data_IF_619953494382
#
_entry.id   IF_619953494382
#
_cell.length_a   1.000
_cell.length_b   1.000
_cell.length_c   1.000
_cell.angle_alpha   90.00
_cell.angle_beta   90.00
_cell.angle_gamma   90.00
#
_symmetry.space_group_name_H-M   'P 1'
#
loop_
_entity.id
_entity.type
_entity.pdbx_description
1 polymer ?
#
# COMPACT_ATOMS: atom_id res chain seq x y z
N UNK A 1 9.18 -16.55 56.43
CA UNK A 1 9.89 -15.29 55.47
C UNK A 1 9.67 -15.22 54.15
N UNK A 2 9.53 -15.69 53.39
CA UNK A 2 9.43 -15.52 51.87
C UNK A 2 8.81 -14.17 51.14
N UNK A 3 9.68 -13.57 50.55
CA UNK A 3 9.63 -12.28 50.23
C UNK A 3 9.24 -12.63 48.38
N UNK A 4 7.81 -11.76 48.74
CA UNK A 4 7.26 -12.10 47.45
C UNK A 4 8.24 -10.91 46.32
N UNK A 5 9.04 -11.17 45.59
CA UNK A 5 9.20 -10.63 44.75
C UNK A 5 8.53 -10.27 43.34
N UNK A 6 7.54 -8.88 44.00
CA UNK A 6 6.33 -8.47 43.44
C UNK A 6 7.20 -7.62 41.99
N UNK A 7 7.81 -8.33 41.05
CA UNK A 7 8.12 -7.65 39.95
C UNK A 7 6.66 -7.43 38.97
N UNK A 8 6.94 -5.71 39.13
CA UNK A 8 5.64 -4.52 38.42
C UNK A 8 6.44 -4.76 37.13
N UNK A 9 5.61 -5.09 36.21
CA UNK A 9 5.78 -5.39 34.70
C UNK A 9 5.38 -3.70 34.50
N UNK A 10 6.69 -3.25 34.26
CA UNK A 10 6.76 -1.80 33.40
C UNK A 10 5.78 -1.91 32.12
N UNK A 11 4.81 -0.98 31.92
CA UNK A 11 3.79 -0.81 31.00
C UNK A 11 5.04 -0.42 30.02
N UNK A 12 5.29 -1.06 29.31
CA UNK A 12 5.96 -0.27 28.00
C UNK A 12 4.67 0.24 27.24
N UNK A 13 5.51 1.99 26.87
CA UNK A 13 4.92 2.79 26.63
C UNK A 13 4.71 2.85 25.14
N UNK A 14 3.23 2.70 24.81
CA UNK A 14 2.44 3.08 23.81
C UNK A 14 3.22 2.78 22.09
N UNK A 15 3.67 2.06 22.24
CA UNK A 15 3.82 0.62 20.72
C UNK A 15 2.68 0.85 20.30
N UNK A 16 2.72 1.90 19.02
CA UNK A 16 1.48 1.45 17.72
C UNK A 16 1.29 -0.12 17.32
N UNK A 17 0.21 -0.60 17.97
CA UNK A 17 -0.48 -2.43 17.82
C UNK A 17 -0.97 -2.12 15.77
N UNK A 18 -0.27 -2.72 15.06
CA UNK A 18 -0.59 -3.43 13.55
C UNK A 18 -1.77 -3.57 13.87
N UNK A 19 -2.97 -3.05 13.51
CA UNK A 19 -3.41 -3.95 13.14
C UNK A 19 -4.17 -4.57 11.83
N UNK A 20 -4.69 -5.71 11.16
CA UNK A 20 -5.21 -6.13 10.13
C UNK A 20 -5.43 -4.85 9.26
N UNK A 21 -6.01 -4.08 8.78
CA UNK A 21 -6.41 -3.04 8.40
C UNK A 21 -5.58 -2.11 8.25
N UNK A 22 -4.86 -1.70 9.33
CA UNK A 22 -3.38 -1.05 9.42
C UNK A 22 -2.61 -1.55 8.22
N UNK A 23 -2.39 -2.80 8.23
CA UNK A 23 -1.21 -3.52 7.34
C UNK A 23 -1.72 -3.71 6.01
N UNK A 24 -3.41 -4.07 5.70
CA UNK A 24 -3.71 -3.36 4.19
C UNK A 24 -4.21 -1.94 3.73
N UNK A 25 -4.11 -0.88 4.87
CA UNK A 25 -4.20 0.00 3.94
C UNK A 25 -2.60 0.59 3.70
N UNK A 26 -1.70 -0.08 4.62
CA UNK A 26 0.06 0.61 4.57
C UNK A 26 -0.14 -0.13 3.13
N UNK A 27 -0.10 -1.40 3.04
CA UNK A 27 -0.34 -1.64 1.97
C UNK A 27 -0.71 -0.99 0.08
N UNK A 28 -1.71 -0.66 0.54
CA UNK A 28 -2.91 -0.23 -0.61
C UNK A 28 -1.93 1.27 -1.21
N UNK A 29 -1.52 1.85 0.36
CA UNK A 29 -0.89 3.31 0.08
C UNK A 29 0.78 2.93 -0.69
N UNK A 30 1.24 2.20 -0.52
CA UNK A 30 2.46 1.71 -0.74
C UNK A 30 2.30 1.22 -2.29
N UNK A 31 1.04 0.14 -3.00
CA UNK A 31 0.83 0.20 -4.08
C UNK A 31 0.37 1.64 -4.89
N UNK A 32 0.03 2.86 -4.24
CA UNK A 32 -0.51 3.74 -5.09
C UNK A 32 1.07 4.78 -5.06
N UNK A 33 1.82 4.40 -4.66
CA UNK A 33 2.92 5.42 -4.71
C UNK A 33 3.77 4.88 -5.59
N UNK A 34 3.87 3.47 -5.63
CA UNK A 34 4.91 2.93 -6.61
C UNK A 34 3.92 3.06 -8.17
N UNK A 35 2.56 3.24 -8.52
CA UNK A 35 2.32 3.74 -9.37
C UNK A 35 2.69 4.99 -9.90
N UNK A 36 2.31 5.94 -8.88
CA UNK A 36 2.63 6.96 -9.03
C UNK A 36 3.93 7.45 -9.84
N UNK A 37 5.01 6.57 -9.14
CA UNK A 37 6.50 6.37 -9.16
C UNK A 37 6.49 5.68 -10.46
N UNK A 38 5.76 5.28 -10.88
CA UNK A 38 5.79 4.42 -12.38
C UNK A 38 6.12 5.33 -13.48
N UNK A 39 7.13 5.32 -13.64
CA UNK A 39 7.95 5.46 -15.09
C UNK A 39 7.73 7.07 -15.81
N UNK A 40 8.83 7.55 -15.26
CA UNK A 40 8.87 9.20 -16.18
C UNK A 40 9.61 9.09 -17.64
N UNK A 41 10.07 7.97 -17.69
CA UNK A 41 10.60 6.97 -18.98
C UNK A 41 9.51 6.53 -19.68
N UNK A 42 8.11 5.93 -18.95
CA UNK A 42 7.16 5.90 -19.80
C UNK A 42 6.39 7.21 -20.14
N UNK A 43 6.28 8.37 -19.67
CA UNK A 43 5.70 9.19 -20.41
C UNK A 43 6.90 9.79 -21.28
N UNK A 44 7.78 9.42 -21.22
CA UNK A 44 8.35 9.84 -22.33
C UNK A 44 8.65 9.42 -23.88
N UNK A 45 8.51 7.72 -22.99
CA UNK A 45 8.40 6.78 -24.63
C UNK A 45 6.90 6.95 -25.31
N UNK A 46 5.89 7.12 -24.75
CA UNK A 46 4.48 6.99 -25.26
C UNK A 46 4.59 8.51 -25.67
N UNK A 47 5.68 9.11 -25.76
CA UNK A 47 5.14 10.59 -27.68
C UNK A 47 6.09 9.98 -28.54
N UNK A 48 5.88 7.96 -28.80
CA UNK A 48 6.38 7.66 -29.76
C UNK A 48 5.63 7.47 -30.77
N UNK A 49 4.30 8.15 -30.77
CA UNK A 49 3.46 8.36 -32.15
C UNK A 49 3.44 9.51 -32.85
N UNK A 50 3.78 10.90 -32.26
CA UNK A 50 4.20 11.98 -32.85
C UNK A 50 5.49 12.47 -32.72
N UNK A 51 6.57 11.52 -32.80
CA UNK A 51 7.93 12.25 -32.64
C UNK A 51 7.66 13.15 -31.01
N UNK A 52 9.21 13.77 -31.13
CA UNK A 52 9.19 15.30 -30.25
C UNK A 52 8.84 16.29 -29.96
N UNK A 53 7.60 16.39 -31.12
CA UNK A 53 6.61 17.69 -31.44
C UNK A 53 6.08 17.97 -30.23
N UNK A 54 5.01 17.63 -29.34
CA UNK A 54 4.70 17.54 -28.90
C UNK A 54 5.56 17.99 -27.46
N UNK A 55 7.02 18.34 -27.25
CA UNK A 55 7.59 18.77 -26.64
C UNK A 55 8.35 20.28 -26.94
N UNK A 56 8.07 20.76 -28.44
CA UNK A 56 8.03 22.02 -28.69
C UNK A 56 7.10 22.80 -28.04
N UNK A 57 7.48 23.57 -27.37
CA UNK A 57 6.49 24.53 -26.94
C UNK A 57 6.45 26.03 -28.13
N UNK A 58 5.36 26.05 -28.14
CA UNK A 58 5.44 27.82 -29.03
C UNK A 58 6.70 28.58 -27.68
N UNK A 59 6.64 29.59 -28.32
CA UNK A 59 7.61 30.39 -27.55
C UNK A 59 7.29 31.42 -26.69
N UNK A 60 6.08 31.63 -27.03
CA UNK A 60 4.97 32.24 -26.15
C UNK A 60 4.29 31.67 -24.94
N UNK A 61 5.12 30.11 -24.39
CA UNK A 61 4.62 29.68 -23.26
C UNK A 61 6.14 29.57 -22.85
N UNK A 62 7.12 30.09 -23.36
CA UNK A 62 8.52 30.31 -22.52
C UNK A 62 8.63 31.98 -21.74
N UNK A 63 7.77 32.24 -20.87
CA UNK A 63 7.39 33.04 -19.91
C UNK A 63 8.12 33.02 -18.57
N UNK A 64 9.33 33.39 -18.94
CA UNK A 64 10.40 33.43 -17.73
C UNK A 64 9.81 33.04 -16.49
N UNK A 65 10.21 32.48 -15.52
CA UNK A 65 9.93 32.17 -14.21
C UNK A 65 8.99 31.55 -13.62
N UNK A 66 8.94 31.13 -12.53
CA UNK A 66 8.30 30.31 -12.19
C UNK A 66 7.09 30.43 -11.65
N UNK A 67 6.31 31.37 -11.86
CA UNK A 67 4.99 31.88 -11.46
C UNK A 67 4.15 32.48 -12.80
N UNK A 68 4.43 31.90 -14.22
CA UNK A 68 3.16 32.40 -15.33
C UNK A 68 2.72 31.14 -15.44
N UNK A 69 2.68 29.45 -14.67
CA UNK A 69 2.35 28.29 -14.81
C UNK A 69 0.72 28.96 -13.70
N UNK A 70 0.79 29.44 -12.71
CA UNK A 70 -0.21 29.79 -11.87
C UNK A 70 -0.97 30.76 -12.41
N UNK A 71 -1.83 31.20 -12.95
CA UNK A 71 -2.49 32.45 -13.43
C UNK A 71 -3.00 31.71 -14.40
N UNK A 72 -3.08 30.61 -15.00
CA UNK A 72 -4.29 29.61 -15.99
C UNK A 72 -5.09 29.26 -15.16
N UNK A 73 -6.64 29.54 -15.38
CA UNK A 73 -7.55 28.76 -14.73
C UNK A 73 -8.07 27.20 -15.07
N UNK A 74 -7.35 27.21 -16.28
CA UNK A 74 -7.08 25.77 -16.85
C UNK A 74 -5.86 24.62 -16.55
N UNK A 75 -5.19 25.64 -15.50
CA UNK A 75 -4.07 24.76 -15.46
C UNK A 75 -3.94 23.24 -14.90
N UNK A 76 -3.90 22.11 -15.51
CA UNK A 76 -3.65 20.63 -15.22
C UNK A 76 -3.07 20.40 -13.97
N UNK A 77 -3.81 20.08 -12.42
CA UNK A 77 -3.36 19.81 -11.58
C UNK A 77 -2.49 19.07 -11.79
N UNK A 78 -1.31 19.75 -10.92
CA UNK A 78 0.11 18.34 -11.59
C UNK A 78 -0.16 17.60 -9.94
N UNK A 79 0.24 16.27 -9.98
CA UNK A 79 0.43 15.92 -8.68
C UNK A 79 1.93 15.84 -8.15
N UNK A 80 2.05 15.71 -6.54
CA UNK A 80 2.78 16.42 -6.04
C UNK A 80 3.94 15.22 -6.39
N UNK A 81 4.97 16.25 -6.55
CA UNK A 81 6.14 15.11 -6.49
C UNK A 81 6.71 14.28 -5.32
N UNK A 82 6.57 12.98 -5.43
CA UNK A 82 7.10 12.16 -4.73
C UNK A 82 8.35 12.24 -4.10
N UNK A 83 7.76 12.51 -2.20
CA UNK A 83 8.83 12.79 -1.33
C UNK A 83 9.99 11.74 -1.06
N UNK A 84 10.93 12.06 -0.46
CA UNK A 84 12.02 10.35 0.00
C UNK A 84 11.53 9.46 1.07
N UNK A 85 10.74 10.22 1.77
CA UNK A 85 9.51 9.29 2.63
C UNK A 85 8.59 8.93 2.40
N UNK A 86 8.03 9.48 1.06
CA UNK A 86 6.95 8.49 0.50
C UNK A 86 7.43 6.92 -0.22
N UNK A 87 8.90 7.10 -0.20
CA UNK A 87 9.77 6.32 -0.73
C UNK A 87 10.18 5.19 0.28
N UNK A 88 10.85 5.80 0.78
CA UNK A 88 10.74 4.69 2.46
C UNK A 88 10.17 3.97 2.48
N UNK A 89 8.52 4.90 3.12
CA UNK A 89 7.58 4.51 3.69
C UNK A 89 6.84 2.89 2.87
N UNK A 90 7.28 3.03 0.93
CA UNK A 90 6.41 1.93 0.39
C UNK A 90 7.70 0.88 0.52
N UNK A 91 8.99 0.92 0.49
CA UNK A 91 9.68 -0.08 0.52
C UNK A 91 9.65 -0.96 1.74
N UNK A 92 9.52 -0.15 2.98
CA UNK A 92 9.18 -0.93 4.38
C UNK A 92 7.83 -1.63 3.93
N UNK A 93 6.80 -1.25 3.29
CA UNK A 93 6.03 -1.84 3.28
C UNK A 93 5.67 -3.17 2.18
N UNK A 94 6.58 -3.20 1.13
CA UNK A 94 7.03 -4.03 0.38
C UNK A 94 8.16 -4.82 0.91
N UNK A 95 8.97 -4.93 1.95
CA UNK A 95 9.61 -5.78 2.54
C UNK A 95 8.81 -6.45 3.65
N UNK A 96 7.69 -5.89 4.18
CA UNK A 96 6.94 -7.17 5.37
C UNK A 96 6.16 -8.57 4.07
N UNK A 97 6.61 -7.98 2.90
CA UNK A 97 5.86 -8.83 1.58
C UNK A 97 6.24 -9.96 1.51
N UNK A 98 8.12 -9.66 1.53
CA UNK A 98 9.02 -10.52 1.11
C UNK A 98 9.49 -11.92 2.38
N UNK A 99 8.52 -12.02 3.34
CA UNK A 99 8.48 -12.58 4.51
C UNK A 99 7.52 -13.56 4.30
N UNK A 100 6.96 -13.59 3.07
CA UNK A 100 5.58 -14.31 2.63
C UNK A 100 6.23 -15.32 1.79
N UNK A 101 5.55 -16.62 1.50
CA UNK A 101 5.59 -17.56 0.60
C UNK A 101 5.08 -16.84 -0.69
N UNK A 102 6.07 -17.11 -1.81
CA UNK A 102 5.73 -17.02 -3.14
C UNK A 102 4.35 -16.76 -3.37
N UNK A 103 3.08 -18.23 -3.07
CA UNK A 103 2.18 -18.32 -3.77
C UNK A 103 1.26 -17.09 -2.97
N UNK A 104 1.61 -16.91 -1.33
CA UNK A 104 1.25 -15.71 -0.79
C UNK A 104 1.29 -14.19 -0.95
N UNK A 105 2.58 -13.86 -1.42
CA UNK A 105 2.95 -12.62 -2.01
C UNK A 105 2.01 -12.47 -3.17
N UNK A 106 2.12 -13.61 -4.49
CA UNK A 106 1.50 -12.67 -5.51
C UNK A 106 -0.15 -12.99 -5.09
N UNK A 107 -0.79 -13.78 -4.30
CA UNK A 107 -1.91 -13.19 -3.55
C UNK A 107 -2.24 -12.12 -3.34
N UNK A 108 -1.21 -11.54 -2.38
CA UNK A 108 -1.60 -10.35 -1.18
C UNK A 108 -1.71 -9.07 -2.54
N UNK A 109 -0.60 -9.68 -3.35
CA UNK A 109 -0.03 -8.09 -4.46
C UNK A 109 -0.96 -8.36 -5.43
N UNK A 110 -2.05 -8.95 -5.33
CA UNK A 110 -3.05 -8.91 -6.41
C UNK A 110 -4.30 -8.81 -5.79
N UNK A 111 -4.63 -8.80 -4.77
CA UNK A 111 -5.59 -8.27 -3.71
C UNK A 111 -5.67 -6.99 -3.67
N UNK A 112 -3.97 -6.21 -3.12
CA UNK A 112 -4.13 -5.18 -2.81
C UNK A 112 -4.11 -4.27 -3.86
N UNK A 113 -3.37 -4.67 -4.84
CA UNK A 113 -3.96 -4.22 -6.74
C UNK A 113 -5.20 -4.39 -6.88
N UNK A 114 -6.05 -4.56 -6.03
CA UNK A 114 -7.72 -3.99 -6.86
C UNK A 114 -8.20 -3.57 -5.67
N UNK A 115 -7.71 -3.22 -4.49
CA UNK A 115 -7.86 -1.84 -3.40
C UNK A 115 -7.57 -0.70 -3.81
N UNK A 116 -6.40 -1.16 -4.40
CA UNK A 116 -5.42 0.38 -4.90
C UNK A 116 -5.98 0.86 -6.25
N UNK A 117 -7.21 0.19 -7.07
CA UNK A 117 -7.90 0.39 -7.50
C UNK A 117 -9.13 1.48 -7.48
N UNK A 118 -9.12 1.66 -6.15
CA UNK A 118 -10.50 1.87 -5.79
C UNK A 118 -11.49 1.11 -5.19
N UNK A 119 -11.23 -0.27 -5.78
CA UNK A 119 -12.80 -1.67 -5.37
C UNK A 119 -12.71 -1.44 -3.72
N UNK A 120 -13.98 -1.41 -3.50
CA UNK A 120 -14.55 -1.52 -2.08
C UNK A 120 -14.25 -2.45 -1.33
N UNK A 121 -13.96 -3.53 -2.00
CA UNK A 121 -14.04 -5.18 -1.93
C UNK A 121 -13.22 -6.43 -2.92
N UNK A 122 -12.23 -6.59 -2.42
CA UNK A 122 -11.62 -7.66 -3.16
C UNK A 122 -12.19 -9.21 -3.92
N UNK A 123 -12.09 -8.69 -5.29
CA UNK A 123 -13.39 -9.72 -5.91
C UNK A 123 -12.31 -11.16 -6.13
N UNK A 124 -12.74 -11.94 -5.37
CA UNK A 124 -11.94 -13.80 -5.02
C UNK A 124 -12.03 -13.86 -6.32
N UNK A 125 -13.31 -14.05 -7.25
CA UNK A 125 -13.55 -14.80 -8.43
C UNK A 125 -12.44 -14.26 -9.48
N UNK A 126 -12.19 -12.64 -9.43
CA UNK A 126 -11.28 -12.36 -10.45
C UNK A 126 -10.03 -12.84 -10.39
N UNK A 127 -9.54 -12.33 -8.67
CA UNK A 127 -8.47 -13.63 -8.36
C UNK A 127 -8.46 -14.76 -8.51
N UNK A 128 -9.09 -15.95 -8.28
CA UNK A 128 -8.78 -16.91 -8.70
C UNK A 128 -8.66 -16.83 -10.46
N UNK A 129 -9.34 -16.49 -11.17
CA UNK A 129 -9.29 -16.59 -12.76
C UNK A 129 -7.48 -15.99 -13.07
N UNK A 130 -7.20 -15.19 -12.58
CA UNK A 130 -5.97 -14.54 -12.60
C UNK A 130 -4.66 -15.51 -12.09
N UNK A 131 -5.30 -16.64 -11.27
CA UNK A 131 -4.53 -17.62 -11.03
C UNK A 131 -4.36 -19.40 -11.73
N UNK A 132 -5.21 -18.80 -13.06
CA UNK A 132 -6.12 -20.16 -13.47
C UNK A 132 -6.91 -21.35 -12.89
N UNK A 133 -7.97 -20.73 -11.90
CA UNK A 133 -8.36 -21.25 -10.67
C UNK A 133 -9.86 -21.32 -11.06
N UNK A 134 -10.61 -22.16 -11.34
CA UNK A 134 -12.18 -22.18 -11.31
C UNK A 134 -12.72 -22.21 -10.60
N UNK A 135 -12.18 -23.00 -9.13
CA UNK A 135 -13.01 -22.55 -8.39
C UNK A 135 -12.22 -22.35 -6.94
N UNK A 136 -12.59 -22.18 -5.72
CA UNK A 136 -11.55 -22.06 -4.15
C UNK A 136 -11.59 -20.42 -3.98
N UNK A 137 -12.09 -19.68 -3.96
CA UNK A 137 -12.63 -18.20 -4.40
C UNK A 137 -12.50 -18.20 -2.11
N UNK A 138 -12.97 -19.04 -1.64
CA UNK A 138 -12.91 -19.13 -0.27
C UNK A 138 -11.68 -19.32 0.48
N UNK A 139 -11.05 -20.32 0.17
CA UNK A 139 -9.81 -20.92 0.27
C UNK A 139 -8.92 -19.62 0.01
N UNK A 140 -9.17 -18.22 -1.28
CA UNK A 140 -8.21 -17.83 -1.35
C UNK A 140 -8.63 -16.07 -0.45
N UNK A 141 -9.84 -16.02 -0.18
CA UNK A 141 -9.78 -14.96 0.92
C UNK A 141 -9.25 -15.67 2.67
N UNK A 142 -9.45 -16.66 2.73
CA UNK A 142 -9.21 -17.08 3.93
C UNK A 142 -7.49 -17.12 3.99
N UNK A 143 -6.73 -17.49 3.14
CA UNK A 143 -5.12 -17.40 3.10
C UNK A 143 -5.10 -16.36 2.78
N UNK A 144 -5.53 -15.00 2.00
CA UNK A 144 -5.19 -13.65 1.90
C UNK A 144 -5.57 -13.19 3.62
N UNK A 145 -6.61 -13.65 4.21
CA UNK A 145 -6.48 -13.11 5.85
C UNK A 145 -5.61 -13.46 6.57
N UNK A 146 -5.45 -14.82 6.52
CA UNK A 146 -3.82 -15.32 7.17
C UNK A 146 -2.29 -14.59 6.86
N UNK A 147 -2.47 -14.68 5.48
CA UNK A 147 -1.10 -13.74 5.27
C UNK A 147 -1.04 -12.28 5.73
N UNK A 148 -1.82 -11.39 5.57
CA UNK A 148 -2.65 -10.16 6.46
C UNK A 148 -2.24 -10.05 8.03
N UNK A 149 -2.89 -11.00 8.49
CA UNK A 149 -3.03 -11.14 10.28
C UNK A 149 -1.35 -11.74 10.42
N UNK A 150 -0.47 -12.46 9.43
CA UNK A 150 0.75 -13.13 9.74
C UNK A 150 1.68 -11.91 9.87
N UNK A 151 1.79 -10.80 9.02
CA UNK A 151 2.30 -9.93 8.72
C UNK A 151 1.61 -9.08 10.04
N UNK A 152 0.68 -9.17 10.50
CA UNK A 152 0.65 -7.82 11.22
C UNK A 152 1.03 -8.47 13.02
N UNK A 153 1.04 -10.08 13.45
CA UNK A 153 1.31 -10.78 14.26
C UNK A 153 3.05 -9.84 14.40
N UNK A 154 3.72 -10.54 12.92
CA UNK A 154 5.20 -10.37 13.18
C UNK A 154 6.14 -8.76 13.13
N UNK A 155 5.09 -7.76 12.64
CA UNK A 155 5.05 -6.39 13.09
C UNK A 155 4.81 -6.24 15.00
N UNK A 156 4.05 -7.05 15.50
CA UNK A 156 3.69 -6.92 16.38
C UNK A 156 4.83 -7.79 17.83
N UNK A 157 5.78 -8.37 17.06
CA UNK A 157 6.74 -8.98 17.87
C UNK A 157 6.04 -10.02 17.81
N UNK A 158 5.32 -10.83 17.33
CA UNK A 158 4.77 -12.38 17.04
C UNK A 158 4.25 -12.55 18.47
N UNK A 159 3.45 -11.38 19.26
CA UNK A 159 2.40 -12.21 19.65
C UNK A 159 0.64 -12.03 19.42
N UNK A 160 0.60 -13.12 18.34
CA UNK A 160 -0.86 -13.17 17.93
C UNK A 160 -2.21 -12.95 18.72
N UNK A 161 -1.77 -12.70 20.51
CA UNK A 161 -3.27 -12.78 21.37
C UNK A 161 -4.32 -11.43 20.93
N UNK A 162 -3.55 -10.09 20.48
CA UNK A 162 -4.14 -9.00 20.59
C UNK A 162 -5.34 -9.09 19.77
N UNK A 163 -5.73 -9.90 18.41
CA UNK A 163 -6.74 -10.25 17.79
C UNK A 163 -8.36 -9.87 18.43
N UNK A 164 -8.45 -10.64 19.51
CA UNK A 164 -10.01 -10.94 19.62
C UNK A 164 -11.21 -10.12 19.32
N UNK A 165 -11.20 -9.60 18.39
CA UNK A 165 -12.46 -8.82 18.43
C UNK A 165 -13.16 -8.06 19.94
N UNK A 166 -12.74 -6.76 19.82
CA UNK A 166 -13.35 -5.65 20.77
C UNK A 166 -14.83 -5.30 20.47
N UNK A 167 -15.51 -6.27 19.59
CA UNK A 167 -16.90 -6.22 19.24
C UNK A 167 -17.53 -6.44 20.15
N UNK A 168 -17.40 -6.79 21.44
CA UNK A 168 -18.60 -7.43 22.24
C UNK A 168 -18.22 -6.87 23.84
N UNK A 169 -18.21 -5.52 23.98
CA UNK A 169 -18.24 -5.46 25.74
C UNK A 169 -19.23 -3.59 25.27
N UNK A 170 -20.70 -4.00 25.19
CA UNK A 170 -21.82 -2.95 25.06
C UNK A 170 -22.99 -2.99 25.41
N UNK A 171 -23.31 -3.65 26.26
CA UNK A 171 -24.70 -3.97 26.85
C UNK A 171 -24.73 -2.44 28.12
#
# INVERSE_FOLDING_TARGET
MEAQCGGTAVPVEGGREWTFDDVQDRLVEAMLTCWRGGDRERGWLRGGADGPWHMVLPDAAYDGGRDAAEQRADAAIRPAALTRRDVDEMEEAFGWVEALEAGQRRLVSAAVAQLARGQRQVSWVRVARSFGLDRGTDGLRMRYGRAISSIAARLNGGNARAFVSSDLVGR
#
